data_IF_468763481856
#
_entry.id   IF_468763481856
#
_cell.length_a   1.000
_cell.length_b   1.000
_cell.length_c   1.000
_cell.angle_alpha   90.00
_cell.angle_beta   90.00
_cell.angle_gamma   90.00
#
_symmetry.space_group_name_H-M   'P 1'
#
loop_
_entity.id
_entity.type
_entity.pdbx_description
1 polymer ?
#
# COMPACT_ATOMS: atom_id res chain seq x y z
N UNK A 1 14.23 19.93 21.10
CA UNK A 1 13.26 19.78 19.98
C UNK A 1 12.34 18.42 20.65
N UNK A 2 10.47 18.46 20.20
CA UNK A 2 10.10 17.25 20.79
C UNK A 2 10.34 16.38 19.76
N UNK A 3 10.33 14.79 20.50
CA UNK A 3 10.14 13.52 19.66
C UNK A 3 9.07 13.71 18.37
N UNK A 4 8.32 14.49 18.37
CA UNK A 4 7.20 14.86 18.03
C UNK A 4 8.01 14.95 16.26
N UNK A 5 8.40 16.44 16.50
CA UNK A 5 9.22 16.89 15.14
C UNK A 5 9.93 15.58 14.51
N UNK A 6 10.95 14.99 15.25
CA UNK A 6 11.74 13.68 15.14
C UNK A 6 11.08 12.48 14.33
N UNK A 7 9.72 12.50 14.83
CA UNK A 7 8.92 11.30 14.37
C UNK A 7 7.83 11.80 13.02
N UNK A 8 7.82 12.81 12.55
CA UNK A 8 7.43 13.05 11.57
C UNK A 8 8.61 13.69 10.39
N UNK A 9 9.84 13.81 10.80
CA UNK A 9 11.05 13.67 10.18
C UNK A 9 10.90 12.52 9.65
N UNK A 10 10.95 11.55 10.61
CA UNK A 10 11.06 9.70 9.95
C UNK A 10 10.15 9.36 9.00
N UNK A 11 8.66 10.01 9.50
CA UNK A 11 7.75 9.50 8.43
C UNK A 11 7.93 10.31 7.19
N UNK A 12 8.54 11.64 6.74
CA UNK A 12 9.08 11.92 5.60
C UNK A 12 9.75 11.29 4.75
N UNK A 13 10.83 11.09 5.50
CA UNK A 13 12.45 9.92 5.46
C UNK A 13 12.25 8.82 4.69
N UNK A 14 11.17 7.57 5.34
CA UNK A 14 10.59 6.86 4.79
C UNK A 14 9.45 6.71 3.72
N UNK A 15 8.65 7.22 3.45
CA UNK A 15 7.86 8.06 2.76
C UNK A 15 8.79 8.27 1.44
N UNK A 16 9.75 9.07 1.46
CA UNK A 16 10.41 9.53 0.02
C UNK A 16 11.28 8.03 -0.17
N UNK A 17 12.29 7.38 0.64
CA UNK A 17 12.55 6.31 0.43
C UNK A 17 11.91 4.98 -0.53
N UNK A 18 10.82 5.05 0.11
CA UNK A 18 10.00 4.03 -0.22
C UNK A 18 9.41 4.21 -1.54
N UNK A 19 9.46 5.38 -1.91
CA UNK A 19 8.69 6.68 -3.22
C UNK A 19 9.59 6.36 -4.16
N UNK A 20 11.00 6.63 -4.18
CA UNK A 20 12.15 6.47 -4.75
C UNK A 20 12.55 5.07 -4.87
N UNK A 21 12.23 4.06 -4.64
CA UNK A 21 12.06 2.93 -4.42
C UNK A 21 11.07 2.30 -5.87
N UNK A 22 9.92 2.49 -5.28
CA UNK A 22 8.91 1.77 -6.07
C UNK A 22 8.13 2.87 -6.82
N UNK A 23 8.58 3.87 -6.90
CA UNK A 23 7.80 4.84 -7.83
C UNK A 23 7.97 4.41 -9.90
N UNK A 24 8.83 3.27 -10.13
CA UNK A 24 8.76 2.54 -11.30
C UNK A 24 7.77 1.55 -11.34
N UNK A 25 7.61 1.26 -10.28
CA UNK A 25 6.69 0.23 -10.09
C UNK A 25 4.79 0.34 -9.54
N UNK A 26 4.68 1.87 -9.79
CA UNK A 26 3.67 2.29 -9.98
C UNK A 26 2.72 2.93 -9.07
N UNK A 27 3.59 2.87 -7.82
CA UNK A 27 3.61 3.97 -6.42
C UNK A 27 3.54 5.07 -6.38
N UNK A 28 2.69 5.86 -6.22
CA UNK A 28 2.38 7.24 -6.18
C UNK A 28 2.27 7.42 -5.03
N UNK A 29 2.39 8.94 -3.91
CA UNK A 29 2.47 9.81 -3.05
C UNK A 29 0.87 10.88 -3.50
N UNK A 30 0.36 10.60 -2.56
CA UNK A 30 -0.33 11.42 -2.32
C UNK A 30 -0.78 12.62 -1.23
N UNK A 31 -1.11 13.45 -1.12
CA UNK A 31 -0.93 13.72 0.13
C UNK A 31 -2.49 14.97 0.35
N UNK A 32 -2.65 14.80 1.83
CA UNK A 32 -3.65 15.73 2.15
C UNK A 32 -3.21 17.56 1.73
N UNK A 33 -4.47 18.04 2.03
CA UNK A 33 -3.62 19.69 1.71
C UNK A 33 -3.60 19.95 3.38
N UNK A 34 -2.68 20.88 3.25
CA UNK A 34 -2.05 21.73 4.23
C UNK A 34 -0.13 21.53 4.65
N UNK A 35 0.02 22.10 5.55
CA UNK A 35 1.48 21.83 5.89
C UNK A 35 1.52 20.59 7.40
N UNK A 36 2.13 20.21 7.23
CA UNK A 36 2.12 18.45 8.10
C UNK A 36 0.94 17.54 7.33
N UNK A 37 0.53 17.68 6.15
CA UNK A 37 -0.67 17.04 5.64
C UNK A 37 0.29 15.59 5.70
N UNK A 38 -1.21 14.40 6.20
CA UNK A 38 -1.04 13.04 5.78
C UNK A 38 -0.43 13.06 4.37
N UNK A 39 0.20 12.13 4.48
CA UNK A 39 1.09 11.25 3.03
C UNK A 39 0.00 10.21 2.89
N UNK A 40 0.34 9.48 1.44
CA UNK A 40 -0.49 7.84 1.52
C UNK A 40 0.38 7.75 0.42
N UNK A 41 0.85 6.49 0.25
CA UNK A 41 1.47 5.83 -0.98
C UNK A 41 0.54 5.01 -1.16
N UNK A 42 0.18 5.29 -2.80
CA UNK A 42 -1.53 4.39 -3.04
C UNK A 42 -0.56 3.57 -5.02
N UNK A 43 -0.78 2.82 -5.01
CA UNK A 43 -1.09 2.11 -6.40
C UNK A 43 -2.49 2.34 -7.09
N UNK A 44 -2.83 2.16 -8.30
CA UNK A 44 -4.23 2.41 -9.06
C UNK A 44 -5.07 2.63 -8.19
N UNK A 45 -5.07 3.87 -6.92
CA UNK A 45 -5.87 4.80 -6.06
C UNK A 45 -5.96 3.59 -5.43
N UNK A 46 -5.39 3.00 -4.35
CA UNK A 46 -5.70 1.94 -3.40
C UNK A 46 -4.38 2.21 -2.51
N UNK A 47 -4.40 2.81 -1.54
CA UNK A 47 -3.55 3.23 -0.31
C UNK A 47 -3.21 1.98 0.13
N UNK A 48 -1.65 1.73 -0.18
CA UNK A 48 -0.83 0.90 1.16
C UNK A 48 -0.26 1.60 2.21
N UNK A 49 -0.15 2.42 2.36
CA UNK A 49 0.72 3.08 3.23
C UNK A 49 0.21 4.55 3.90
N UNK A 50 -0.15 4.84 4.95
CA UNK A 50 -0.39 6.28 5.88
C UNK A 50 -0.09 6.55 6.47
N UNK A 51 0.91 7.72 6.19
CA UNK A 51 1.27 8.67 7.54
C UNK A 51 0.29 9.08 8.89
N UNK A 52 0.41 9.33 9.97
CA UNK A 52 -0.61 10.22 10.86
C UNK A 52 -0.11 10.64 11.90
N UNK A 53 -0.96 12.03 12.18
CA UNK A 53 -0.36 13.22 12.72
C UNK A 53 0.92 12.46 14.19
N UNK A 54 0.74 11.51 14.88
CA UNK A 54 1.27 11.30 16.03
C UNK A 54 2.80 10.69 15.82
N UNK A 55 2.74 10.04 14.43
CA UNK A 55 4.12 10.15 14.09
C UNK A 55 4.14 8.52 13.44
N UNK A 56 2.92 7.73 13.59
CA UNK A 56 2.49 6.47 13.53
C UNK A 56 2.70 6.14 12.04
N UNK A 57 2.67 5.19 11.34
CA UNK A 57 2.75 5.20 10.09
C UNK A 57 1.66 3.81 9.74
N UNK A 58 0.47 3.79 9.16
CA UNK A 58 -0.25 2.30 9.14
C UNK A 58 0.02 1.76 7.96
N UNK A 59 0.07 0.75 7.62
CA UNK A 59 0.16 -0.02 6.58
C UNK A 59 -0.70 -1.15 6.22
N UNK A 60 -1.25 -1.60 4.73
CA UNK A 60 -2.11 -1.87 4.69
C UNK A 60 -1.99 -3.32 4.82
N UNK A 61 -2.66 -4.38 5.50
CA UNK A 61 -2.38 -5.86 5.75
C UNK A 61 -3.16 -6.42 5.33
N UNK A 62 -4.37 -6.51 4.31
CA UNK A 62 -4.98 -6.99 3.50
C UNK A 62 -5.72 -6.58 2.42
N UNK A 63 -5.63 -6.97 1.06
CA UNK A 63 -6.25 -6.72 0.13
C UNK A 63 -7.37 -7.85 -0.60
N UNK A 64 -8.51 -7.21 -1.27
CA UNK A 64 -9.76 -7.94 -1.70
C UNK A 64 -9.72 -7.84 -2.89
N UNK A 65 -10.54 -8.86 -3.77
CA UNK A 65 -11.35 -7.85 -4.97
C UNK A 65 -12.98 -8.56 -4.58
N UNK A 66 -13.58 -6.90 -5.14
CA UNK A 66 -14.81 -7.20 -5.14
C UNK A 66 -15.11 -7.07 -6.59
N UNK A 67 -15.76 -8.86 -6.99
CA UNK A 67 -16.41 -8.88 -8.08
C UNK A 67 -17.35 -8.25 -8.70
N UNK A 68 -18.16 -7.45 -8.29
CA UNK A 68 -19.47 -6.99 -8.24
C UNK A 68 -18.88 -5.43 -9.02
N UNK A 69 -17.80 -4.86 -8.75
CA UNK A 69 -17.52 -3.35 -9.37
C UNK A 69 -15.86 -3.87 -9.96
N UNK A 70 -15.64 -5.40 -10.05
CA UNK A 70 -14.61 -5.44 -10.86
C UNK A 70 -13.48 -4.57 -10.54
N UNK A 71 -13.01 -4.44 -8.69
CA UNK A 71 -12.21 -3.61 -8.24
C UNK A 71 -11.38 -4.23 -7.12
N UNK A 72 -9.89 -3.64 -6.96
CA UNK A 72 -9.14 -4.65 -5.96
C UNK A 72 -9.46 -3.13 -4.92
N UNK A 73 -9.63 -3.79 -3.91
CA UNK A 73 -9.16 -2.66 -2.70
C UNK A 73 -8.16 -3.50 -1.23
N UNK A 74 -8.03 -2.34 -0.62
CA UNK A 74 -7.19 -2.48 0.40
C UNK A 74 -8.10 -2.22 1.86
N UNK A 75 -7.61 -3.03 2.90
CA UNK A 75 -8.71 -3.11 4.23
C UNK A 75 -7.67 -3.21 5.36
N UNK A 76 -8.11 -3.18 6.58
CA UNK A 76 -7.49 -3.38 7.92
C UNK A 76 -5.70 -3.10 7.74
N UNK A 77 -5.60 -2.08 8.72
CA UNK A 77 -4.25 -1.47 8.33
C UNK A 77 -3.50 -1.85 10.06
N UNK A 78 -1.98 -2.15 9.70
CA UNK A 78 -1.40 -2.79 11.00
C UNK A 78 -0.90 -1.11 11.35
N UNK A 79 -0.46 -0.80 12.77
CA UNK A 79 -0.13 1.03 13.16
C UNK A 79 1.48 0.48 12.95
N UNK A 80 2.22 1.19 12.79
CA UNK A 80 3.45 0.85 13.40
C UNK A 80 3.74 2.56 13.92
N UNK A 81 3.95 2.02 15.17
CA UNK A 81 4.69 3.36 15.91
C UNK A 81 6.00 3.88 15.93
N UNK A 82 6.14 4.70 15.97
CA UNK A 82 7.65 5.26 15.77
C UNK A 82 8.19 4.83 16.77
N UNK A 83 9.98 4.66 16.48
CA UNK A 83 10.81 4.19 17.08
C UNK A 83 11.82 5.34 17.32
N UNK A 84 12.89 5.73 18.46
CA UNK A 84 14.04 6.63 18.33
C UNK A 84 15.29 6.02 17.23
N UNK A 85 15.41 4.63 17.29
CA UNK A 85 15.98 4.12 16.29
C UNK A 85 15.51 4.24 14.79
N UNK A 86 15.56 5.34 14.16
CA UNK A 86 15.21 4.99 12.67
C UNK A 86 15.15 4.36 11.77
N UNK A 87 16.38 3.34 11.92
CA UNK A 87 16.87 1.93 11.40
C UNK A 87 15.60 1.20 11.51
N UNK A 88 15.42 0.84 12.99
CA UNK A 88 14.49 -0.01 13.13
C UNK A 88 13.13 0.18 12.95
N UNK A 89 12.51 1.67 13.14
CA UNK A 89 11.17 2.07 12.56
C UNK A 89 11.10 2.04 10.70
N UNK A 90 12.00 2.32 10.00
CA UNK A 90 12.14 2.56 8.70
C UNK A 90 12.14 0.97 8.65
N UNK A 91 13.11 -0.61 8.97
CA UNK A 91 12.98 -1.73 8.46
C UNK A 91 11.49 -2.14 9.22
N UNK A 92 10.83 -1.96 10.16
CA UNK A 92 9.48 -2.69 10.10
C UNK A 92 8.43 -2.07 9.05
N UNK A 93 8.46 -0.78 8.90
CA UNK A 93 7.73 0.07 7.72
C UNK A 93 7.78 -0.58 6.33
N UNK A 94 9.28 -0.59 5.95
CA UNK A 94 9.39 -0.72 4.85
C UNK A 94 9.53 -2.56 4.13
N UNK A 95 9.14 -3.55 5.80
CA UNK A 95 9.07 -4.85 5.13
C UNK A 95 7.29 -4.64 5.36
N UNK A 96 7.16 -4.48 6.24
CA UNK A 96 5.62 -4.38 5.79
C UNK A 96 4.72 -3.69 4.40
N UNK A 97 5.24 -2.92 4.35
CA UNK A 97 5.11 -1.92 2.95
C UNK A 97 5.55 -3.08 1.61
N UNK A 98 6.43 -3.97 1.62
CA UNK A 98 7.07 -4.58 0.61
C UNK A 98 5.80 -6.07 0.90
N UNK A 99 5.39 -6.49 1.88
CA UNK A 99 4.46 -7.64 1.73
C UNK A 99 3.04 -7.16 1.29
N UNK A 100 2.81 -5.80 1.62
CA UNK A 100 1.46 -5.34 0.98
C UNK A 100 1.62 -4.85 -0.28
N UNK A 101 2.56 -4.34 -0.95
CA UNK A 101 2.86 -4.29 -2.30
C UNK A 101 3.07 -6.01 -2.97
N UNK A 102 3.05 -6.55 -2.33
CA UNK A 102 3.70 -8.30 -2.99
C UNK A 102 1.67 -8.80 -2.86
N UNK A 103 1.38 -8.26 -2.09
CA UNK A 103 0.01 -8.64 -2.00
C UNK A 103 -1.12 -8.22 -2.87
N UNK A 104 -1.00 -6.85 -3.36
CA UNK A 104 -1.72 -6.68 -3.90
C UNK A 104 -1.27 -6.95 -5.20
N UNK A 105 -0.40 -7.07 -5.88
CA UNK A 105 0.10 -7.64 -7.21
C UNK A 105 -0.24 -9.41 -6.79
N UNK A 106 -0.05 -9.87 -6.27
CA UNK A 106 -0.48 -11.93 -6.07
C UNK A 106 -2.41 -11.39 -6.62
N UNK A 107 -2.87 -10.06 -6.00
CA UNK A 107 -4.62 -10.48 -6.09
C UNK A 107 -4.29 -9.88 -7.39
N UNK A 108 -3.98 -9.11 -7.84
CA UNK A 108 -4.18 -8.32 -9.36
C UNK A 108 -3.31 -9.68 -10.62
N UNK A 109 -2.26 -11.03 -10.38
CA UNK A 109 -2.64 -11.79 -10.59
C UNK A 109 -3.73 -12.88 -11.16
N UNK A 110 -3.84 -13.05 -9.80
CA UNK A 110 -4.98 -14.27 -9.42
C UNK A 110 -6.55 -13.92 -9.92
N UNK A 111 -6.80 -12.27 -10.58
CA UNK A 111 -8.25 -11.80 -10.71
C UNK A 111 -8.04 -12.09 -12.27
N UNK A 112 -6.49 -12.12 -13.23
CA UNK A 112 -6.55 -11.88 -14.33
C UNK A 112 -6.81 -13.33 -14.25
N UNK A 113 -6.08 -14.60 -13.95
CA UNK A 113 -5.75 -15.55 -13.96
C UNK A 113 -7.42 -15.96 -14.44
N UNK A 114 -8.48 -15.85 -13.09
CA UNK A 114 -9.68 -15.98 -12.82
C UNK A 114 -10.75 -15.90 -13.92
N UNK A 115 -10.62 -14.36 -14.52
CA UNK A 115 -10.83 -13.86 -15.81
C UNK A 115 -10.62 -14.52 -17.27
N UNK A 116 -9.54 -14.93 -17.45
CA UNK A 116 -9.38 -16.01 -18.81
C UNK A 116 -9.62 -17.36 -18.45
N UNK A 117 -9.52 -18.18 -17.18
CA UNK A 117 -10.34 -19.15 -16.97
C UNK A 117 -11.78 -19.39 -17.27
N UNK A 118 -12.19 -17.89 -16.72
CA UNK A 118 -13.84 -17.74 -16.93
C UNK A 118 -14.08 -17.90 -18.91
N UNK A 119 -13.12 -17.20 -19.36
CA UNK A 119 -13.52 -16.96 -20.64
C UNK A 119 -13.31 -18.67 -21.54
N UNK A 120 -12.28 -19.08 -21.30
CA UNK A 120 -11.93 -20.42 -21.67
C UNK A 120 -13.68 -21.26 -21.77
N UNK A 121 -14.13 -21.68 -20.20
CA UNK A 121 -15.26 -22.06 -20.08
C UNK A 121 -16.32 -21.77 -21.06
N UNK A 122 -16.47 -20.17 -21.04
CA UNK A 122 -17.80 -20.01 -21.60
C UNK A 122 -17.58 -20.59 -23.21
N UNK A 123 -16.18 -20.13 -23.96
CA UNK A 123 -15.87 -20.62 -25.16
C UNK A 123 -16.14 -22.39 -25.88
N UNK A 124 -15.78 -22.85 -24.54
CA UNK A 124 -16.01 -24.24 -24.51
C UNK A 124 -17.35 -24.48 -24.74
N UNK A 125 -18.21 -24.17 -23.95
CA UNK A 125 -19.36 -24.31 -23.54
C UNK A 125 -19.86 -23.86 -25.25
N UNK A 126 -19.75 -22.75 -25.86
CA UNK A 126 -20.08 -22.66 -27.60
C UNK A 126 -19.83 -23.65 -28.11
N UNK A 127 -18.75 -24.88 -27.98
CA UNK A 127 -18.36 -25.76 -28.65
C UNK A 127 -19.32 -27.03 -27.99
N UNK A 128 -19.84 -27.35 -27.50
CA UNK A 128 -20.78 -28.48 -27.01
C UNK A 128 -22.05 -28.90 -28.10
#
# INVERSE_FOLDING_TARGET
ASNFELFHEYQKRIVEELLEEYSSKGITLLKDEGENANMYLAINGNKLLYTRWNGDIEVTKKVYYNQYNDAIGTYYCKYHRPKLDYNKFAGEVKAAFKRAFNMYFDMVKRVKEQKIEGKIRELEKDFE
#
